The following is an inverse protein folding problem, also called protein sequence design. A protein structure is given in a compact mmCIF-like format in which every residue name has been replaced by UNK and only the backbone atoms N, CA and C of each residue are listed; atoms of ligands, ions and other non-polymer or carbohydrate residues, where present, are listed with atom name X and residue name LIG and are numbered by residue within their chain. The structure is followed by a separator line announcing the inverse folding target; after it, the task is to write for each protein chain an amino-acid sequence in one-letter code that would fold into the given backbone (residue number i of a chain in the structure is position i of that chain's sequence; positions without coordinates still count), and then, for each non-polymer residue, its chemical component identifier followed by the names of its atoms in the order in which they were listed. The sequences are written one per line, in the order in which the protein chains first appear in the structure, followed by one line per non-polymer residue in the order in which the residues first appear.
data_IF_786319747941
#
_entry.id   IF_786319747941
#
_cell.length_a   1.000
_cell.length_b   1.000
_cell.length_c   1.000
_cell.angle_alpha   90.00
_cell.angle_beta   90.00
_cell.angle_gamma   90.00
#
_symmetry.space_group_name_H-M   'P 1'
#
loop_
_entity.id
_entity.type
_entity.pdbx_description
1 polymer ?
#
# COMPACT_ATOMS: atom_id res chain seq x y z
N UNK A 1 5.00 -12.63 -8.40
CA UNK A 1 3.58 -12.99 -7.70
C UNK A 1 2.93 -12.01 -7.90
N UNK A 2 1.24 -11.82 -8.59
CA UNK A 2 0.62 -11.21 -8.62
C UNK A 2 -0.42 -10.99 -8.03
N UNK A 3 -1.10 -10.14 -7.43
CA UNK A 3 -2.06 -9.96 -6.44
C UNK A 3 -3.20 -8.57 -7.17
N UNK A 4 -4.55 -9.06 -6.95
CA UNK A 4 -5.23 -7.85 -7.35
C UNK A 4 -6.42 -8.14 -6.28
N UNK A 5 -6.64 -6.66 -5.57
CA UNK A 5 -8.04 -6.25 -4.94
C UNK A 5 -8.90 -6.30 -5.59
N UNK A 6 -9.76 -6.73 -6.13
CA UNK A 6 -10.74 -6.58 -6.75
C UNK A 6 -12.04 -6.98 -5.53
N UNK A 7 -12.61 -7.17 -5.18
CA UNK A 7 -13.56 -7.25 -4.06
C UNK A 7 -13.26 -6.69 -2.39
N UNK A 8 -13.88 -5.78 -1.77
CA UNK A 8 -14.52 -5.58 -0.62
C UNK A 8 -14.19 -6.64 0.68
N UNK A 9 -13.87 -6.16 2.00
CA UNK A 9 -13.84 -7.07 3.09
C UNK A 9 -15.06 -8.09 3.18
N UNK A 10 -16.14 -7.94 2.51
CA UNK A 10 -17.31 -8.54 2.61
C UNK A 10 -17.68 -9.37 1.03
N UNK A 11 -16.79 -8.82 0.12
CA UNK A 11 -16.73 -9.59 -0.79
C UNK A 11 -17.86 -9.45 -2.29
N UNK A 12 -17.96 -8.01 -2.09
CA UNK A 12 -18.49 -7.21 -3.10
C UNK A 12 -17.79 -6.49 -4.29
N UNK A 13 -18.11 -6.48 -5.30
CA UNK A 13 -16.92 -5.88 -6.49
C UNK A 13 -16.54 -4.37 -5.57
N UNK A 14 -15.21 -3.90 -5.79
CA UNK A 14 -14.73 -2.71 -5.90
C UNK A 14 -15.73 -1.89 -6.92
N UNK A 15 -16.13 -0.47 -6.47
CA UNK A 15 -16.78 0.14 -7.26
C UNK A 15 -15.43 0.97 -8.18
N UNK A 16 -14.24 0.95 -8.43
CA UNK A 16 -13.04 1.27 -8.76
C UNK A 16 -12.48 0.36 -9.45
N UNK A 17 -11.14 1.02 -10.35
CA UNK A 17 -10.22 0.10 -11.23
C UNK A 17 -9.19 -0.89 -9.69
N UNK A 18 -9.50 -2.12 -9.94
CA UNK A 18 -8.68 -3.24 -9.15
C UNK A 18 -7.44 -2.67 -8.90
N UNK A 19 -6.68 -2.54 -7.47
CA UNK A 19 -5.36 -2.70 -6.65
C UNK A 19 -4.63 -4.05 -7.33
N UNK A 20 -3.42 -3.81 -8.17
CA UNK A 20 -2.39 -4.81 -8.39
C UNK A 20 -1.29 -4.52 -7.69
N UNK A 21 -0.73 -5.93 -6.93
CA UNK A 21 0.35 -5.56 -6.15
C UNK A 21 1.25 -6.69 -6.50
N UNK A 22 2.44 -6.59 -7.31
CA UNK A 22 3.45 -7.35 -7.88
C UNK A 22 4.58 -7.65 -7.03
N UNK A 23 4.71 -8.92 -6.62
CA UNK A 23 6.24 -9.20 -6.04
C UNK A 23 6.96 -9.84 -6.85
N UNK A 24 8.19 -9.67 -6.83
CA UNK A 24 9.15 -10.40 -7.58
C UNK A 24 10.20 -9.58 -7.12
N UNK A 25 11.39 -10.94 -7.32
CA UNK A 25 12.57 -11.15 -6.71
C UNK A 25 13.74 -9.29 -6.97
N UNK A 26 14.10 -9.14 -6.05
CA UNK A 26 15.41 -8.05 -6.04
C UNK A 26 16.32 -8.26 -5.38
N UNK A 27 17.36 -7.84 -6.09
CA UNK A 27 18.87 -7.81 -4.95
C UNK A 27 18.60 -7.72 -3.39
N UNK A 28 19.05 -8.20 -2.87
CA UNK A 28 19.19 -8.27 -1.61
C UNK A 28 17.55 -9.18 -1.00
N UNK A 29 16.27 -9.11 -1.38
CA UNK A 29 15.22 -9.20 -0.73
C UNK A 29 13.99 -8.88 -1.92
N UNK A 30 12.82 -8.64 -1.45
CA UNK A 30 11.62 -8.29 -2.41
C UNK A 30 11.17 -7.14 -3.05
N UNK A 31 10.95 -6.98 -4.34
CA UNK A 31 10.55 -5.89 -5.14
C UNK A 31 8.92 -6.12 -4.53
N UNK A 32 8.34 -4.96 -4.33
CA UNK A 32 6.67 -5.09 -3.77
C UNK A 32 6.41 -3.65 -5.11
N UNK A 33 5.72 -4.00 -6.04
CA UNK A 33 5.05 -2.78 -6.84
C UNK A 33 3.73 -3.04 -6.83
N UNK A 34 3.23 -1.44 -6.66
CA UNK A 34 1.56 -1.34 -6.61
C UNK A 34 1.43 -0.52 -7.47
N UNK A 35 0.17 -0.84 -8.41
CA UNK A 35 -0.46 -0.22 -9.13
C UNK A 35 -1.60 0.17 -8.31
N UNK A 36 -2.96 1.45 -8.05
CA UNK A 36 -3.85 1.53 -7.78
C UNK A 36 -4.41 2.60 -8.33
N UNK A 37 -5.72 3.14 -8.09
CA UNK A 37 -6.36 4.23 -8.34
C UNK A 37 -5.49 5.49 -7.17
N UNK A 38 -5.49 6.51 -7.34
CA UNK A 38 -5.40 7.45 -5.77
C UNK A 38 -6.62 8.44 -6.03
N UNK A 39 -7.13 8.08 -4.60
CA UNK A 39 -7.98 8.51 -3.96
C UNK A 39 -8.13 10.08 -3.28
N UNK A 40 -7.08 10.29 -2.83
CA UNK A 40 -6.61 11.53 -2.64
C UNK A 40 -7.87 11.76 -1.20
N UNK A 41 -7.86 10.72 -0.59
CA UNK A 41 -8.75 11.17 0.48
C UNK A 41 -8.76 10.14 1.79
N UNK A 42 -8.00 10.21 3.04
CA UNK A 42 -8.12 11.68 3.66
C UNK A 42 -6.73 11.91 2.67
N UNK A 43 -6.50 13.39 3.26
CA UNK A 43 -5.43 14.39 2.73
C UNK A 43 -3.88 13.83 2.76
N UNK A 44 -2.85 13.85 1.99
CA UNK A 44 -1.54 13.41 2.92
C UNK A 44 -1.13 13.52 3.77
N UNK A 45 -0.74 12.61 4.86
CA UNK A 45 0.02 12.70 5.98
C UNK A 45 0.99 13.54 6.16
N UNK A 46 0.79 14.35 7.41
CA UNK A 46 2.09 15.73 7.48
C UNK A 46 3.68 14.90 7.31
N UNK A 47 4.14 13.98 6.93
CA UNK A 47 5.51 13.29 6.70
C UNK A 47 5.94 13.47 5.49
N UNK A 48 6.97 13.46 5.60
CA UNK A 48 8.50 13.67 3.99
C UNK A 48 7.70 11.81 3.41
N UNK A 49 7.53 12.26 1.87
CA UNK A 49 7.80 11.30 0.92
C UNK A 49 9.38 10.62 1.11
N UNK A 50 9.09 9.20 0.96
CA UNK A 50 9.99 8.57 0.82
C UNK A 50 10.40 8.38 2.46
N UNK A 51 9.88 8.68 3.66
CA UNK A 51 10.43 8.57 5.31
C UNK A 51 9.06 7.35 5.42
N UNK A 52 9.85 7.03 6.66
CA UNK A 52 8.21 6.58 7.68
C UNK A 52 7.71 7.29 8.29
N UNK A 53 6.27 6.75 8.32
CA UNK A 53 4.83 7.81 9.17
C UNK A 53 4.21 6.71 9.92
N UNK A 54 4.12 6.67 11.14
CA UNK A 54 3.30 6.04 12.09
C UNK A 54 1.77 6.19 11.83
N UNK A 55 1.13 4.92 12.05
CA UNK A 55 -0.39 5.51 11.90
C UNK A 55 -0.64 5.71 10.56
N UNK A 56 -0.28 4.94 9.73
CA UNK A 56 -0.03 5.01 8.51
C UNK A 56 -1.47 4.35 7.60
N UNK A 57 -2.10 3.37 8.66
CA UNK A 57 -3.64 3.18 8.32
C UNK A 57 -4.63 4.16 8.48
N UNK A 58 -4.66 5.00 8.89
CA UNK A 58 -5.21 6.06 8.99
C UNK A 58 -5.49 6.79 7.44
N UNK A 59 -4.62 6.75 6.94
CA UNK A 59 -4.66 7.39 5.23
C UNK A 59 -5.05 6.49 4.18
N UNK A 60 -4.82 6.91 3.29
CA UNK A 60 -5.19 6.22 1.84
C UNK A 60 -3.72 5.16 1.86
N UNK A 61 -4.15 3.82 1.62
CA UNK A 61 -2.86 2.96 1.82
C UNK A 61 -3.13 1.54 1.47
N UNK A 62 -1.82 0.88 0.70
CA UNK A 62 -2.26 -0.49 0.62
C UNK A 62 -1.21 -1.23 1.61
N UNK A 63 -1.35 -2.12 2.22
CA UNK A 63 -0.98 -3.08 3.17
C UNK A 63 -0.60 -4.33 2.58
N UNK A 64 0.84 -4.93 2.89
CA UNK A 64 0.72 -6.64 2.67
C UNK A 64 1.11 -6.83 3.93
N UNK A 65 1.42 -8.01 4.06
CA UNK A 65 1.49 -8.84 5.63
C UNK A 65 2.51 -10.63 4.92
N UNK A 66 3.70 -10.60 5.57
CA UNK A 66 4.18 -11.64 5.19
C UNK A 66 4.16 -12.33 6.49
N UNK A 67 3.81 -13.27 6.27
CA UNK A 67 3.78 -14.18 7.75
C UNK A 67 4.82 -15.30 7.60
N UNK A 68 5.51 -15.44 8.54
CA UNK A 68 6.19 -16.73 9.26
C UNK A 68 5.44 -17.75 9.28
N UNK A 69 5.67 -19.10 8.31
CA UNK A 69 4.87 -20.62 8.97
C UNK A 69 5.30 -21.00 9.93
N UNK A 70 6.75 -20.91 10.75
CA UNK A 70 7.47 -21.63 11.80
C UNK A 70 7.19 -20.94 13.14
N UNK A 71 7.45 -19.82 12.75
CA UNK A 71 6.85 -18.71 14.10
C UNK A 71 5.83 -17.76 13.89
N UNK A 72 5.32 -17.21 15.14
CA UNK A 72 4.26 -16.25 15.72
C UNK A 72 4.84 -14.71 15.13
N UNK A 73 5.62 -14.73 13.82
CA UNK A 73 6.14 -13.41 13.13
C UNK A 73 5.91 -13.24 11.96
N UNK A 74 5.69 -11.87 11.80
CA UNK A 74 5.02 -11.68 10.41
C UNK A 74 5.44 -9.80 10.40
N UNK A 75 6.22 -9.74 8.84
CA UNK A 75 6.17 -8.30 8.70
C UNK A 75 4.91 -7.71 7.84
N UNK A 76 4.72 -6.64 8.61
CA UNK A 76 3.26 -6.04 8.15
C UNK A 76 4.19 -4.58 6.92
N UNK A 77 3.69 -4.30 5.93
CA UNK A 77 4.26 -3.66 5.29
C UNK A 77 3.52 -2.37 4.72
N UNK A 78 2.88 -1.26 4.69
CA UNK A 78 2.18 -0.39 4.39
C UNK A 78 2.61 1.00 3.32
N UNK A 79 2.38 0.88 2.47
CA UNK A 79 2.63 2.15 1.09
C UNK A 79 1.74 2.90 0.94
N UNK A 80 1.88 4.40 1.52
CA UNK A 80 0.92 5.44 0.61
C UNK A 80 1.38 5.83 -0.19
N UNK A 81 0.42 6.33 -0.88
CA UNK A 81 0.69 7.02 -2.63
C UNK A 81 1.18 8.55 -2.71
N UNK A 82 1.14 9.01 -1.52
CA UNK A 82 2.32 10.30 -1.13
C UNK A 82 3.58 9.96 -0.61
N UNK A 83 4.12 8.70 -0.75
CA UNK A 83 5.15 8.56 -0.81
C UNK A 83 5.53 8.13 1.20
N UNK A 84 4.79 8.05 1.77
CA UNK A 84 5.05 7.44 2.88
C UNK A 84 4.79 5.91 3.37
N UNK A 85 5.81 5.62 4.39
CA UNK A 85 5.63 4.14 4.78
C UNK A 85 5.70 3.95 5.79
N UNK A 86 5.21 2.58 6.26
CA UNK A 86 5.21 2.10 7.16
C UNK A 86 5.70 0.47 7.41
N UNK A 87 7.15 0.27 8.21
CA UNK A 87 6.93 -1.27 8.12
C UNK A 87 7.44 -2.02 9.58
N UNK A 88 6.77 -3.00 9.63
CA UNK A 88 6.87 -3.41 11.25
C UNK A 88 7.30 -4.66 11.32
N UNK A 89 8.68 -5.74 11.99
CA UNK A 89 8.14 -6.76 12.04
C UNK A 89 7.47 -7.20 13.88
N UNK A 90 6.52 -7.47 13.34
CA UNK A 90 5.49 -8.47 14.65
C UNK A 90 5.97 -9.81 15.25
N UNK A 91 5.76 -9.76 16.81
CA UNK A 91 5.45 -11.25 16.73
C UNK A 91 4.47 -11.99 17.94
N UNK A 92 3.19 -12.16 17.40
CA UNK A 92 1.83 -11.98 18.01
C UNK A 92 1.33 -11.22 17.72
N UNK A 93 -0.38 -11.41 17.97
CA UNK A 93 -1.07 -10.03 17.14
C UNK A 93 -0.46 -8.53 18.00
N UNK A 94 -0.76 -7.75 16.82
CA UNK A 94 -0.09 -6.25 17.48
C UNK A 94 1.47 -6.42 18.43
N UNK A 95 2.07 -7.17 18.58
CA UNK A 95 3.30 -6.91 19.20
C UNK A 95 4.09 -6.68 18.23
N UNK A 96 4.98 -5.40 18.60
CA UNK A 96 6.06 -5.01 17.70
C UNK A 96 7.20 -5.47 17.81
N UNK A 97 7.81 -6.29 17.17
CA UNK A 97 9.22 -6.21 17.83
C UNK A 97 10.51 -5.70 17.46
N UNK A 98 10.68 -4.99 16.20
CA UNK A 98 11.18 -4.64 15.53
C UNK A 98 10.41 -3.19 14.24
N UNK A 99 10.67 -1.82 14.77
CA UNK A 99 10.01 -0.73 13.72
C UNK A 99 10.83 -0.59 12.45
N UNK A 100 10.38 -0.01 11.46
CA UNK A 100 11.15 0.31 10.36
C UNK A 100 12.68 0.79 10.14
N UNK A 101 12.76 1.35 10.93
CA UNK A 101 13.99 1.84 10.92
C UNK A 101 15.52 0.67 10.78
N UNK A 102 15.50 -0.76 10.57
CA UNK A 102 16.33 -1.25 10.49
C UNK A 102 15.97 -2.23 9.43
N UNK A 103 14.92 -2.15 9.27
CA UNK A 103 14.61 -3.76 8.52
C UNK A 103 14.20 -3.31 6.67
N UNK A 104 13.87 -2.50 6.36
CA UNK A 104 13.80 -1.78 4.88
C UNK A 104 14.78 -1.18 4.35
N UNK A 105 15.60 -1.04 3.46
CA UNK A 105 16.23 -0.34 2.25
C UNK A 105 15.95 0.21 1.22
N UNK A 106 15.69 1.46 1.35
CA UNK A 106 15.08 2.23 -0.55
C UNK A 106 13.32 1.70 -0.87
N UNK A 107 12.42 2.68 -1.31
CA UNK A 107 11.83 2.84 -2.15
C UNK A 107 12.00 3.36 -3.06
N UNK A 108 11.85 2.42 -4.44
CA UNK A 108 11.97 3.68 -6.04
C UNK A 108 10.59 4.01 -6.32
N UNK A 109 9.98 5.16 -6.24
CA UNK A 109 8.40 5.58 -6.81
C UNK A 109 9.27 5.52 -8.15
N UNK A 110 8.24 4.95 -9.19
CA UNK A 110 8.35 5.27 -10.85
C UNK A 110 6.80 5.76 -10.45
N UNK A 111 6.81 7.12 -11.17
CA UNK A 111 5.75 7.54 -11.51
C UNK A 111 4.66 7.61 -11.89
N UNK A 112 3.38 8.35 -11.96
CA UNK A 112 2.99 8.68 -10.87
C UNK A 112 1.61 8.16 -10.81
N UNK A 113 0.87 7.75 -9.66
CA UNK A 113 -0.47 7.45 -9.95
C UNK A 113 -1.50 8.24 -10.18
N UNK A 114 -1.98 7.94 -11.64
CA UNK A 114 -2.94 8.57 -12.56
C UNK A 114 -4.18 9.21 -11.55
N UNK A 115 -4.36 10.81 -11.08
CA UNK A 115 -5.45 10.88 -11.26
C UNK A 115 -6.74 10.72 -12.28
N UNK A 116 -7.54 10.14 -11.46
CA UNK A 116 -9.30 9.54 -12.47
C UNK A 116 -9.63 10.98 -12.33
N UNK A 117 -10.01 12.17 -12.93
CA UNK A 117 -10.83 13.45 -13.05
C UNK A 117 -11.81 12.12 -13.73
N UNK A 118 -13.04 12.55 -12.52
CA UNK A 118 -14.16 12.08 -12.50
C UNK A 118 -14.46 12.09 -13.80
N UNK A 119 -15.45 11.32 -14.65
CA UNK A 119 -15.56 11.64 -16.13
C UNK A 119 -16.80 12.55 -16.15
N UNK A 120 -16.48 13.58 -16.74
CA UNK A 120 -17.48 14.97 -16.84
C UNK A 120 -18.64 14.13 -17.73
N UNK A 121 -19.86 13.66 -16.99
CA UNK A 121 -21.13 13.52 -17.48
C UNK A 121 -21.57 14.66 -18.75
N UNK A 122 -21.16 14.58 -19.70
CA UNK A 122 -21.51 15.30 -20.96
C UNK A 122 -23.50 15.49 -20.97
N UNK A 123 -23.75 16.06 -20.61
CA UNK A 123 -25.61 16.11 -20.71
C UNK A 123 -25.75 16.23 -22.28
N UNK A 124 -25.91 15.55 -23.16
CA UNK A 124 -26.80 15.56 -24.03
C UNK A 124 -27.84 16.14 -23.78
N UNK A 125 -28.35 17.43 -24.15
CA UNK A 125 -29.29 18.48 -24.75
C UNK A 125 -29.90 17.98 -26.22
N UNK A 126 -30.89 17.14 -26.24
CA UNK A 126 -31.09 17.61 -28.05
C UNK A 126 -32.14 18.75 -28.17
#
# INVERSE_FOLDING_TARGET
MDFKIEHTWDGFPVGHQPVSVRLSPGEGGVVMEVSAPFFNDPPAPLGEPGKPFNELWDYEVVEAFFLNDVAEQYLEVELCPHGQHLVLLLSGRKNVWKPSSRIFQAFQFHAPWRRMEAAKVRHMAI
#
